data_IF_935922354413
#
_entry.id   IF_935922354413
#
_cell.length_a   1.000
_cell.length_b   1.000
_cell.length_c   1.000
_cell.angle_alpha   90.00
_cell.angle_beta   90.00
_cell.angle_gamma   90.00
#
_symmetry.space_group_name_H-M   'P 1'
#
loop_
_entity.id
_entity.type
_entity.pdbx_description
1 polymer ?
#
# COMPACT_ATOMS: atom_id res chain seq x y z
N UNK A 1 -4.72 17.10 -0.88
CA UNK A 1 -3.63 16.43 -1.07
C UNK A 1 -3.95 15.87 -2.92
N UNK A 2 -3.79 16.03 -3.29
CA UNK A 2 -3.41 15.71 -4.91
C UNK A 2 -2.98 14.52 -5.50
N UNK A 3 -2.69 13.37 -6.16
CA UNK A 3 -2.15 12.33 -6.63
C UNK A 3 -0.31 12.65 -6.99
N UNK A 4 -0.46 13.16 -7.68
CA UNK A 4 1.05 13.86 -7.72
C UNK A 4 2.08 14.31 -6.78
N UNK A 5 1.19 15.29 -5.50
CA UNK A 5 2.07 15.50 -4.24
C UNK A 5 2.16 14.02 -3.39
N UNK A 6 1.66 13.08 -3.47
CA UNK A 6 1.38 11.82 -2.90
C UNK A 6 2.48 10.87 -3.69
N UNK A 7 2.39 11.17 -4.56
CA UNK A 7 3.72 9.99 -5.44
C UNK A 7 4.91 11.05 -5.13
N UNK A 8 5.21 12.17 -5.35
CA UNK A 8 6.15 12.78 -5.19
C UNK A 8 6.58 12.60 -3.46
N UNK A 9 6.12 12.34 -2.10
CA UNK A 9 5.88 12.27 -1.09
C UNK A 9 6.43 10.43 -0.82
N UNK A 10 6.11 9.81 -1.58
CA UNK A 10 6.09 7.93 -1.71
C UNK A 10 7.62 8.00 -2.18
N UNK A 11 8.04 8.80 -3.10
CA UNK A 11 9.67 8.81 -3.74
C UNK A 11 10.75 9.09 -2.92
N UNK A 12 10.30 9.87 -2.08
CA UNK A 12 11.16 10.13 -0.72
C UNK A 12 11.03 9.43 0.07
N UNK A 13 10.51 8.48 0.43
CA UNK A 13 10.78 7.19 1.22
C UNK A 13 11.75 6.31 1.34
N UNK A 14 12.92 5.98 2.21
CA UNK A 14 13.95 5.31 1.83
C UNK A 14 13.54 3.56 1.64
N UNK A 15 13.59 3.09 1.18
CA UNK A 15 13.20 1.91 0.15
C UNK A 15 14.53 1.00 1.08
N UNK A 16 15.56 1.06 1.14
CA UNK A 16 16.54 0.48 1.90
C UNK A 16 16.13 0.11 3.46
N UNK A 17 16.15 1.51 3.85
CA UNK A 17 15.52 1.66 5.12
C UNK A 17 14.48 0.41 5.74
N UNK A 18 13.55 0.42 5.01
CA UNK A 18 12.69 -0.28 5.29
C UNK A 18 12.33 -1.87 4.63
N UNK A 19 13.50 -1.51 3.78
CA UNK A 19 13.39 -3.33 3.33
C UNK A 19 12.37 -3.43 2.30
N UNK A 20 11.61 -2.23 1.47
CA UNK A 20 10.47 -2.17 0.17
C UNK A 20 11.60 -2.58 -0.60
N UNK A 21 10.83 -3.46 -1.12
CA UNK A 21 11.06 -4.30 -2.63
C UNK A 21 9.92 -3.42 -4.07
N UNK A 22 8.61 -2.95 -3.75
CA UNK A 22 7.63 -2.32 -4.31
C UNK A 22 7.04 -1.25 -3.57
N UNK A 23 6.70 -0.33 -4.08
CA UNK A 23 5.68 0.66 -2.95
C UNK A 23 5.11 1.83 -3.96
N UNK A 24 3.48 1.96 -4.00
CA UNK A 24 2.66 2.27 -5.12
C UNK A 24 1.81 2.92 -4.04
N UNK A 25 0.50 3.82 -4.92
CA UNK A 25 -0.42 4.11 -4.64
C UNK A 25 -1.74 3.56 -5.36
N UNK A 26 -3.03 2.83 -4.73
CA UNK A 26 -3.83 2.46 -5.60
C UNK A 26 -4.94 3.28 -5.06
N UNK A 27 -6.13 2.92 -5.30
CA UNK A 27 -7.39 3.19 -4.64
C UNK A 27 -8.52 4.80 -5.52
N UNK A 28 -9.25 5.38 -4.53
CA UNK A 28 -9.14 6.36 -5.03
C UNK A 28 -8.27 7.74 -5.24
N UNK A 29 -7.40 7.85 -4.77
CA UNK A 29 -6.27 9.11 -4.88
C UNK A 29 -5.71 8.45 -6.34
N UNK A 30 -5.49 7.41 -6.72
CA UNK A 30 -4.57 6.89 -8.08
C UNK A 30 -5.53 7.32 -8.57
N UNK A 31 -7.05 7.13 -8.89
CA UNK A 31 -7.94 6.94 -9.89
C UNK A 31 -8.55 8.24 -9.86
N UNK A 32 -8.09 9.53 -8.94
CA UNK A 32 -9.01 10.80 -9.02
C UNK A 32 -10.01 11.09 -8.49
N UNK A 33 -10.58 9.64 -7.99
CA UNK A 33 -11.95 9.64 -7.08
C UNK A 33 -11.87 9.93 -5.40
N UNK A 34 -11.01 10.74 -5.11
CA UNK A 34 -11.43 10.82 -3.88
C UNK A 34 -11.99 11.72 -3.74
N UNK A 35 -12.66 12.26 -2.10
CA UNK A 35 -13.57 12.87 -1.25
C UNK A 35 -12.43 13.36 -0.17
N UNK A 36 -13.44 14.44 0.46
CA UNK A 36 -12.35 14.94 1.64
C UNK A 36 -11.96 14.03 2.80
N UNK A 37 -12.84 12.62 3.06
CA UNK A 37 -12.91 11.12 4.18
C UNK A 37 -12.27 10.41 3.33
N UNK A 38 -11.81 10.91 2.11
CA UNK A 38 -10.95 9.66 1.66
C UNK A 38 -9.86 9.07 2.25
N UNK A 39 -9.41 7.95 2.84
CA UNK A 39 -8.24 7.79 3.07
C UNK A 39 -7.19 7.18 2.16
N UNK A 40 -5.74 7.42 2.09
CA UNK A 40 -4.68 7.30 1.32
C UNK A 40 -4.48 5.74 0.98
N UNK A 41 -4.72 4.74 -0.05
CA UNK A 41 -4.15 3.23 0.17
C UNK A 41 -2.79 3.52 -0.44
N UNK A 42 -2.32 2.40 0.18
CA UNK A 42 -0.91 2.45 -0.53
C UNK A 42 -0.67 0.92 -0.14
N UNK A 43 0.38 0.38 -1.57
CA UNK A 43 0.53 -0.57 -1.74
C UNK A 43 2.03 -1.31 -1.30
N UNK A 44 2.28 -2.08 -0.38
CA UNK A 44 4.24 -2.23 -0.23
C UNK A 44 4.37 -3.59 -0.72
N UNK A 45 5.36 -4.08 -1.08
CA UNK A 45 5.91 -5.34 -0.93
C UNK A 45 7.10 -5.36 -0.19
N UNK A 46 7.41 -6.23 0.90
CA UNK A 46 8.71 -5.74 1.88
C UNK A 46 9.46 -6.63 1.58
N UNK A 47 10.69 -6.77 1.98
CA UNK A 47 11.49 -7.85 1.87
C UNK A 47 11.01 -9.00 2.77
N UNK A 48 11.36 -10.29 2.69
CA UNK A 48 10.62 -11.46 4.30
C UNK A 48 12.16 -11.81 4.75
N UNK A 49 12.16 -10.99 6.01
CA UNK A 49 12.95 -11.18 6.72
C UNK A 49 12.32 -11.00 8.68
N UNK A 50 13.45 -11.44 9.27
CA UNK A 50 13.53 -10.79 10.24
C UNK A 50 13.48 -9.47 10.87
N UNK A 51 12.36 -9.14 11.68
CA UNK A 51 12.05 -7.53 11.65
C UNK A 51 11.19 -6.92 10.46
N UNK A 52 10.24 -7.46 9.80
CA UNK A 52 9.63 -7.27 8.61
C UNK A 52 8.30 -6.50 9.06
N UNK A 53 7.87 -6.82 10.30
CA UNK A 53 6.55 -6.49 10.79
C UNK A 53 6.86 -5.03 11.82
N UNK A 54 7.71 -5.26 12.41
CA UNK A 54 8.62 -3.63 12.71
C UNK A 54 8.60 -2.86 11.96
N UNK A 55 9.31 -3.21 10.73
CA UNK A 55 9.68 -2.00 9.20
C UNK A 55 8.29 -1.69 8.88
N UNK A 56 7.17 -2.79 8.83
CA UNK A 56 5.76 -2.56 8.34
C UNK A 56 5.23 -1.48 8.79
N UNK A 57 5.63 -1.67 10.45
CA UNK A 57 4.71 -1.04 11.04
C UNK A 57 5.32 0.49 11.40
N UNK A 58 6.64 0.64 10.93
CA UNK A 58 7.21 1.86 11.30
C UNK A 58 6.91 2.99 9.71
N UNK A 59 6.96 2.14 8.80
CA UNK A 59 6.73 2.34 7.52
C UNK A 59 5.43 2.90 7.30
N UNK A 60 4.23 2.20 8.45
CA UNK A 60 2.84 2.50 8.44
C UNK A 60 3.05 4.44 8.94
N UNK A 61 3.76 4.30 10.03
CA UNK A 61 3.95 5.48 11.09
C UNK A 61 4.10 6.98 10.08
N UNK A 62 5.11 6.43 9.42
CA UNK A 62 5.90 7.53 8.91
C UNK A 62 5.08 8.18 8.00
N UNK A 63 4.49 6.88 6.87
CA UNK A 63 3.58 7.51 6.07
C UNK A 63 2.62 8.16 6.50
N UNK A 64 2.04 7.93 7.72
CA UNK A 64 0.87 9.29 8.40
C UNK A 64 1.42 10.68 8.51
N UNK A 65 2.65 10.66 8.91
CA UNK A 65 3.72 11.55 9.20
C UNK A 65 3.20 12.36 8.15
N UNK A 66 4.13 11.70 6.81
CA UNK A 66 4.73 12.88 6.06
C UNK A 66 3.82 13.38 4.83
N UNK A 67 2.69 12.23 4.71
CA UNK A 67 1.18 12.70 4.12
C UNK A 67 0.03 13.44 5.02
N UNK A 68 0.60 13.37 5.98
CA UNK A 68 -0.89 14.08 7.21
C UNK A 68 -2.21 13.81 6.65
N UNK A 69 -2.27 12.89 6.80
CA UNK A 69 -3.71 11.83 6.29
C UNK A 69 -3.46 10.46 6.86
N UNK A 70 -4.68 9.35 7.26
CA UNK A 70 -4.60 8.08 7.31
C UNK A 70 -4.45 7.76 6.35
N UNK A 71 -3.60 6.46 6.28
CA UNK A 71 -3.13 5.58 5.75
C UNK A 71 -3.91 4.47 5.73
N UNK A 72 -3.87 3.76 4.45
CA UNK A 72 -4.16 2.49 4.78
C UNK A 72 -3.01 1.65 3.95
N UNK A 73 -2.75 1.10 4.27
CA UNK A 73 -1.06 0.41 4.07
C UNK A 73 -1.52 -0.98 3.80
N UNK A 74 -1.08 -1.85 2.73
CA UNK A 74 -1.31 -2.78 2.30
C UNK A 74 -0.20 -3.81 2.20
N UNK A 75 -0.16 -4.65 2.50
CA UNK A 75 1.20 -5.86 2.00
C UNK A 75 1.08 -6.49 0.78
N UNK A 76 1.59 -6.60 -0.24
CA UNK A 76 1.30 -7.43 -1.47
C UNK A 76 1.44 -8.59 -1.00
N UNK A 77 2.33 -9.31 0.14
CA UNK A 77 2.76 -10.91 0.32
C UNK A 77 1.67 -11.03 0.93
N UNK A 78 0.58 -10.75 1.44
CA UNK A 78 -0.93 -11.07 1.68
C UNK A 78 -1.72 -11.90 0.59
N UNK A 79 -1.37 -11.27 -0.59
CA UNK A 79 -2.14 -12.28 -1.79
C UNK A 79 -1.50 -13.50 -1.91
N UNK A 80 -0.10 -13.31 -1.58
CA UNK A 80 0.27 -15.19 -1.68
C UNK A 80 -0.23 -16.29 -0.57
N UNK A 81 -1.07 -15.90 0.19
CA UNK A 81 -1.73 -16.82 1.10
C UNK A 81 -3.24 -17.29 0.29
N UNK A 82 -3.19 -18.72 0.19
CA UNK A 82 -4.10 -19.62 -0.43
C UNK A 82 -5.61 -19.90 0.80
N UNK A 83 -6.21 -19.01 0.75
CA UNK A 83 -7.81 -19.68 1.41
C UNK A 83 -8.39 -20.75 1.22
N UNK A 84 -8.40 -22.11 2.03
CA UNK A 84 -9.08 -23.81 1.91
C UNK A 84 -10.51 -23.28 1.27
N UNK A 85 -11.20 -21.87 1.81
CA UNK A 85 -12.59 -21.80 0.86
C UNK A 85 -12.69 -20.69 0.24
N UNK A 86 -13.37 -21.74 -0.81
CA UNK A 86 -13.25 -21.11 -2.32
C UNK A 86 -14.25 -19.26 -2.09
N UNK A 87 -15.34 -19.58 -1.38
CA UNK A 87 -15.94 -18.09 -1.32
C UNK A 87 -14.56 -17.09 -1.09
N UNK A 88 -13.76 -17.24 0.29
CA UNK A 88 -12.92 -16.48 0.74
C UNK A 88 -11.70 -15.90 -0.11
N UNK A 89 -11.14 -17.29 -1.02
CA UNK A 89 -10.26 -17.02 -1.70
C UNK A 89 -10.55 -16.11 -2.88
N UNK A 90 -12.16 -16.25 -3.61
CA UNK A 90 -12.72 -15.62 -4.90
C UNK A 90 -12.67 -13.90 -4.75
N UNK A 91 -12.66 -13.76 -3.26
CA UNK A 91 -13.45 -12.41 -2.73
C UNK A 91 -11.75 -11.70 -2.62
N UNK A 92 -10.73 -12.56 -2.61
CA UNK A 92 -9.26 -12.11 -2.03
C UNK A 92 -8.73 -11.95 -3.40
N UNK A 93 -8.68 -12.73 -3.96
CA UNK A 93 -8.19 -12.56 -5.64
C UNK A 93 -9.15 -11.24 -6.42
N UNK A 94 -10.62 -10.97 -6.08
CA UNK A 94 -10.99 -10.22 -6.58
C UNK A 94 -10.56 -8.24 -6.20
N UNK A 95 -10.64 -8.39 -4.81
CA UNK A 95 -9.12 -7.25 -4.55
C UNK A 95 -8.07 -7.20 -4.59
N UNK A 96 -7.45 -8.30 -5.09
CA UNK A 96 -5.80 -8.06 -5.51
C UNK A 96 -6.32 -7.81 -6.95
N UNK A 97 -7.23 -7.76 -7.90
CA UNK A 97 -7.19 -7.77 -9.10
C UNK A 97 -7.61 -6.37 -9.06
N UNK A 98 -8.70 -5.62 -8.58
CA UNK A 98 -8.84 -4.44 -8.39
C UNK A 98 -7.63 -3.39 -8.19
N UNK A 99 -6.68 -3.84 -6.87
CA UNK A 99 -5.46 -3.06 -6.45
C UNK A 99 -4.84 -3.42 -7.71
N UNK A 100 -4.38 -4.01 -8.50
CA UNK A 100 -3.32 -4.37 -9.28
C UNK A 100 -4.08 -3.27 -10.18
N UNK A 101 -5.29 -2.75 -10.88
CA UNK A 101 -5.66 -2.29 -11.79
C UNK A 101 -5.53 -0.64 -11.25
N UNK A 102 -5.18 -0.51 -10.39
CA UNK A 102 -5.10 1.15 -10.32
C UNK A 102 -3.87 1.62 -9.46
N UNK A 103 -2.99 0.98 -9.19
CA UNK A 103 -1.95 0.93 -8.09
C UNK A 103 -0.94 1.48 -9.24
N UNK A 104 -0.28 2.81 -8.92
CA UNK A 104 1.00 3.14 -8.98
C UNK A 104 1.98 3.57 -8.60
N UNK A 105 3.01 2.29 -9.21
CA UNK A 105 4.49 2.20 -8.48
C UNK A 105 5.14 3.52 -8.47
N UNK A 106 5.96 3.82 -6.97
CA UNK A 106 7.67 4.53 -7.45
C UNK A 106 8.82 3.87 -7.12
#
# INVERSE_FOLDING_TARGET
MKKEEILEKLKEINKKKYSILKLGLFGSFSKNSDTANSDIDILVKMEFKKGMYRNFCSLHKRLEEILQKKVDLVDESMFEYKFKNPKVQKYKDEIKEEILRSVIYV
#
